data_IF_545900821233
#
_entry.id   IF_545900821233
#
_cell.length_a   1.000
_cell.length_b   1.000
_cell.length_c   1.000
_cell.angle_alpha   90.00
_cell.angle_beta   90.00
_cell.angle_gamma   90.00
#
_symmetry.space_group_name_H-M   'P 1'
#
loop_
_entity.id
_entity.type
_entity.pdbx_description
1 polymer ?
#
# COMPACT_ATOMS: atom_id res chain seq x y z
N UNK A 1 45.12 -6.84 -14.23
CA UNK A 1 44.60 -5.60 -14.21
C UNK A 1 43.71 -5.49 -13.02
N UNK A 2 43.89 -7.43 -12.35
CA UNK A 2 42.78 -7.29 -11.18
C UNK A 2 42.89 -6.85 -9.69
N UNK A 3 44.32 -7.11 -9.54
CA UNK A 3 44.57 -6.96 -8.11
C UNK A 3 44.54 -5.58 -7.31
N UNK A 4 44.96 -4.58 -8.07
CA UNK A 4 45.08 -3.45 -7.67
C UNK A 4 43.79 -2.72 -7.73
N UNK A 5 42.87 -2.51 -8.02
CA UNK A 5 41.30 -2.49 -8.26
C UNK A 5 40.88 -2.76 -7.07
N UNK A 6 40.93 -4.35 -6.70
CA UNK A 6 40.16 -5.17 -4.99
C UNK A 6 40.72 -4.07 -4.09
N UNK A 7 42.29 -4.26 -3.87
CA UNK A 7 42.98 -3.78 -2.72
C UNK A 7 42.41 -2.12 -2.29
N UNK A 8 41.41 -1.50 -3.27
CA UNK A 8 41.51 -0.11 -2.92
C UNK A 8 40.06 -0.13 -2.60
N UNK A 9 38.86 -1.28 -3.31
CA UNK A 9 37.59 -1.22 -3.24
C UNK A 9 37.73 -2.24 -1.39
N UNK A 10 38.45 -2.93 -0.69
CA UNK A 10 38.70 -3.33 0.31
C UNK A 10 38.48 -2.34 1.42
N UNK A 11 39.83 -1.52 1.07
CA UNK A 11 40.05 -0.26 1.53
C UNK A 11 38.99 0.97 2.29
N UNK A 12 37.53 1.12 0.68
CA UNK A 12 36.27 2.00 0.65
C UNK A 12 35.24 1.14 1.95
N UNK A 13 35.61 -0.10 1.53
CA UNK A 13 34.21 -0.43 2.31
C UNK A 13 34.55 -0.50 3.64
N UNK A 14 36.08 -1.18 4.03
CA UNK A 14 36.40 -1.19 5.78
C UNK A 14 35.97 0.71 5.96
N UNK A 15 36.31 1.69 5.40
CA UNK A 15 36.05 2.83 5.89
C UNK A 15 34.77 3.08 6.07
N UNK A 16 33.47 2.54 5.29
CA UNK A 16 32.32 2.63 5.28
C UNK A 16 31.87 2.09 6.16
N UNK A 17 32.49 0.93 7.02
CA UNK A 17 32.45 0.40 8.19
C UNK A 17 32.52 0.75 9.61
N UNK A 18 33.49 1.10 9.48
CA UNK A 18 34.36 2.32 10.77
C UNK A 18 33.17 3.47 10.81
N UNK A 19 33.09 4.36 10.15
CA UNK A 19 32.07 5.23 9.91
C UNK A 19 31.03 5.00 10.57
N UNK A 20 30.45 4.08 9.93
CA UNK A 20 28.88 3.46 10.35
C UNK A 20 29.17 3.09 11.84
N UNK A 21 30.27 2.24 12.22
CA UNK A 21 30.06 1.52 13.56
C UNK A 21 30.02 3.26 14.62
N UNK A 22 31.54 4.15 14.09
CA UNK A 22 31.20 5.14 15.02
C UNK A 22 30.60 6.14 15.05
N UNK A 23 28.85 5.97 15.12
CA UNK A 23 27.54 6.67 14.98
C UNK A 23 27.40 7.72 14.31
N UNK A 24 28.15 8.24 13.59
CA UNK A 24 28.33 9.48 12.74
C UNK A 24 27.88 11.00 13.78
N UNK A 25 28.53 11.46 14.15
CA UNK A 25 28.93 12.91 14.98
C UNK A 25 28.48 13.72 14.37
N UNK A 26 28.89 14.17 13.33
CA UNK A 26 29.26 15.06 12.54
C UNK A 26 28.53 15.26 11.50
N UNK A 27 27.79 16.29 10.82
CA UNK A 27 27.63 16.11 9.54
C UNK A 27 28.30 15.90 8.54
N UNK A 28 29.79 16.32 8.23
CA UNK A 28 30.95 16.22 7.57
C UNK A 28 30.53 14.55 7.31
N UNK A 29 30.90 14.23 8.68
CA UNK A 29 30.94 12.13 8.08
C UNK A 29 29.39 12.08 7.81
N UNK A 30 28.58 12.39 8.17
CA UNK A 30 27.59 11.94 7.10
C UNK A 30 27.78 12.08 5.41
N UNK A 31 27.42 13.12 5.39
CA UNK A 31 28.17 13.56 3.71
C UNK A 31 29.68 12.61 3.71
N UNK A 32 30.53 12.02 3.78
CA UNK A 32 31.70 11.63 3.82
C UNK A 32 31.19 10.08 3.60
N UNK A 33 30.40 9.80 4.64
CA UNK A 33 29.81 8.03 4.55
C UNK A 33 28.88 8.23 3.45
N UNK A 34 28.26 8.91 3.03
CA UNK A 34 27.46 8.83 1.50
C UNK A 34 28.75 9.17 0.10
N UNK A 35 29.53 9.79 0.69
CA UNK A 35 30.78 9.65 -0.78
C UNK A 35 31.15 8.59 -0.82
N UNK A 36 31.83 7.74 -0.02
CA UNK A 36 32.53 6.45 -0.29
C UNK A 36 31.32 5.59 -0.47
N UNK A 37 30.04 5.66 0.04
CA UNK A 37 29.10 4.80 -0.91
C UNK A 37 29.04 4.72 -2.24
N UNK A 38 28.70 6.53 -2.54
CA UNK A 38 28.62 6.45 -3.79
C UNK A 38 30.20 6.18 -4.81
N UNK A 39 31.16 6.16 -4.22
CA UNK A 39 32.55 5.08 -4.81
C UNK A 39 32.38 3.67 -4.93
N UNK A 40 31.02 3.22 -4.40
CA UNK A 40 31.01 1.93 -4.41
C UNK A 40 31.05 1.39 -6.16
N UNK A 41 31.97 0.73 -7.01
CA UNK A 41 31.09 -0.15 -7.99
C UNK A 41 29.93 -1.19 -7.81
N UNK A 42 29.16 -1.50 -8.48
CA UNK A 42 28.12 -2.24 -8.58
C UNK A 42 28.37 -3.87 -7.79
N UNK A 43 29.65 -4.62 -7.91
CA UNK A 43 30.02 -5.50 -7.45
C UNK A 43 30.18 -4.85 -6.07
N UNK A 44 31.16 -4.13 -5.81
CA UNK A 44 31.39 -4.11 -4.52
C UNK A 44 29.93 -3.53 -4.04
N UNK A 45 29.14 -2.87 -4.34
CA UNK A 45 28.27 -2.59 -3.70
C UNK A 45 26.96 -3.86 -3.11
N UNK A 46 27.12 -4.61 -4.14
CA UNK A 46 26.23 -5.80 -4.01
C UNK A 46 26.70 -6.64 -2.87
N UNK A 47 28.01 -6.91 -3.15
CA UNK A 47 28.78 -7.58 -2.08
C UNK A 47 29.04 -7.21 -0.52
N UNK A 48 29.36 -5.72 -0.62
CA UNK A 48 28.59 -4.95 0.82
C UNK A 48 27.52 -4.91 1.32
N UNK A 49 26.26 -5.03 0.47
CA UNK A 49 25.45 -5.45 1.11
C UNK A 49 24.58 -6.47 1.79
N UNK A 50 25.57 -7.52 1.04
CA UNK A 50 25.41 -8.84 1.38
C UNK A 50 26.08 -9.15 2.76
N UNK A 51 26.92 -8.73 3.24
CA UNK A 51 27.71 -9.15 4.04
C UNK A 51 27.57 -7.65 5.03
N UNK A 52 26.23 -7.01 5.20
CA UNK A 52 25.87 -5.95 6.04
C UNK A 52 24.56 -6.05 6.31
N UNK A 53 23.77 -7.42 6.15
CA UNK A 53 22.94 -7.59 6.37
C UNK A 53 22.14 -7.34 8.17
N UNK A 54 23.54 -8.08 8.99
CA UNK A 54 23.02 -7.59 10.27
C UNK A 54 23.59 -6.57 11.15
N UNK A 55 24.00 -5.22 9.83
CA UNK A 55 24.43 -4.12 10.56
C UNK A 55 23.30 -3.16 10.86
N UNK A 56 24.03 -2.28 11.61
CA UNK A 56 22.99 -1.01 11.63
C UNK A 56 21.56 -0.88 10.57
N UNK A 57 21.07 -0.34 11.19
CA UNK A 57 19.57 0.20 10.17
C UNK A 57 19.87 1.74 9.02
N UNK A 58 20.92 2.56 9.83
CA UNK A 58 21.70 3.11 8.87
C UNK A 58 22.48 3.07 7.72
N UNK A 59 23.18 2.23 8.05
CA UNK A 59 24.20 1.23 6.94
C UNK A 59 23.26 0.99 6.21
N UNK A 60 22.41 -0.36 6.36
CA UNK A 60 21.94 -0.64 5.63
C UNK A 60 20.81 0.17 4.60
N UNK A 61 20.23 1.64 5.10
CA UNK A 61 19.37 2.02 4.48
C UNK A 61 20.15 2.76 3.43
N UNK A 62 21.28 3.50 4.13
CA UNK A 62 22.44 3.98 3.02
C UNK A 62 22.71 2.99 1.70
N UNK A 63 23.11 1.81 1.91
CA UNK A 63 23.30 1.21 1.04
C UNK A 63 22.15 0.61 -0.18
N UNK A 64 21.19 0.51 0.53
CA UNK A 64 19.94 0.54 -0.01
C UNK A 64 19.03 1.61 -0.96
N UNK A 65 19.83 2.99 -0.26
CA UNK A 65 19.32 4.07 -1.17
C UNK A 65 20.12 4.50 -2.53
N UNK A 66 22.06 3.86 -2.01
CA UNK A 66 22.71 3.67 -3.37
C UNK A 66 22.11 2.87 -4.39
N UNK A 67 22.21 1.70 -4.68
CA UNK A 67 21.27 0.43 -4.73
C UNK A 67 19.97 1.45 -5.86
N UNK A 68 18.99 1.43 -5.51
CA UNK A 68 17.76 2.29 -6.16
C UNK A 68 18.26 3.23 -7.08
N UNK A 69 18.88 4.31 -6.62
CA UNK A 69 19.43 5.20 -7.72
C UNK A 69 20.12 4.60 -9.15
N UNK A 70 20.59 3.67 -8.45
CA UNK A 70 21.36 2.57 -9.94
C UNK A 70 20.32 2.32 -11.06
N UNK A 71 19.17 1.78 -9.68
CA UNK A 71 18.31 1.11 -10.52
C UNK A 71 17.26 1.69 -11.07
N UNK A 72 17.03 2.82 -10.54
CA UNK A 72 15.93 4.19 -10.95
C UNK A 72 16.73 4.72 -12.38
N UNK A 73 18.05 5.05 -12.19
CA UNK A 73 18.28 5.47 -13.44
C UNK A 73 18.34 4.98 -15.13
N UNK A 74 18.32 3.51 -14.32
CA UNK A 74 18.17 2.80 -15.68
C UNK A 74 19.77 2.57 -16.91
N UNK A 75 20.81 2.75 -15.90
CA UNK A 75 22.10 3.08 -16.24
C UNK A 75 23.25 1.87 -16.30
N UNK A 76 22.64 0.62 -15.78
CA UNK A 76 23.39 -0.25 -15.21
C UNK A 76 23.66 -1.26 -16.44
N UNK A 77 24.80 -1.29 -16.99
CA UNK A 77 25.02 -2.28 -17.98
C UNK A 77 24.37 -3.89 -17.83
N UNK A 78 24.39 -4.42 -18.88
CA UNK A 78 24.34 -6.20 -18.76
C UNK A 78 24.91 -6.98 -17.79
N UNK A 79 26.00 -6.83 -17.61
CA UNK A 79 26.91 -7.61 -16.52
C UNK A 79 26.92 -6.64 -15.09
N UNK A 80 26.06 -5.57 -15.00
CA UNK A 80 26.29 -5.53 -13.66
C UNK A 80 24.94 -6.08 -13.57
N UNK A 81 23.51 -5.86 -13.88
CA UNK A 81 22.39 -6.42 -14.06
C UNK A 81 22.91 -7.47 -13.76
N UNK A 82 23.38 -8.49 -14.12
CA UNK A 82 23.01 -9.85 -14.24
C UNK A 82 23.89 -9.78 -12.55
N UNK A 83 25.14 -9.60 -12.49
CA UNK A 83 25.64 -9.63 -11.12
C UNK A 83 24.70 -9.36 -9.64
N UNK A 84 23.70 -8.11 -10.50
CA UNK A 84 22.54 -7.91 -9.13
C UNK A 84 21.92 -8.72 -9.06
N UNK A 85 21.29 -9.64 -9.63
CA UNK A 85 20.62 -10.74 -9.67
C UNK A 85 20.92 -11.91 -8.86
N UNK A 86 21.99 -12.49 -9.24
CA UNK A 86 22.67 -13.10 -8.69
C UNK A 86 22.78 -13.11 -7.22
N UNK A 87 23.61 -11.64 -6.71
CA UNK A 87 23.39 -10.80 -5.52
C UNK A 87 22.01 -11.03 -5.04
N UNK A 88 21.05 -11.02 -5.52
CA UNK A 88 19.45 -11.08 -4.80
C UNK A 88 18.97 -12.46 -4.81
N UNK A 89 19.10 -13.69 -5.48
CA UNK A 89 19.36 -14.62 -5.30
C UNK A 89 20.11 -15.16 -4.07
N UNK A 90 21.02 -14.76 -4.20
CA UNK A 90 22.43 -15.44 -2.60
C UNK A 90 21.69 -14.22 -1.18
N UNK A 91 21.44 -13.03 -1.39
CA UNK A 91 20.79 -12.69 -0.43
C UNK A 91 19.35 -13.35 0.28
N UNK A 92 18.70 -13.41 -0.55
CA UNK A 92 17.38 -13.95 -0.45
C UNK A 92 17.41 -15.42 0.32
N UNK A 93 18.53 -16.28 -0.60
CA UNK A 93 19.17 -17.94 0.27
C UNK A 93 19.26 -17.21 1.89
N UNK A 94 20.43 -16.26 2.21
CA UNK A 94 20.53 -15.96 3.52
C UNK A 94 19.41 -15.44 4.48
N UNK A 95 18.37 -14.89 3.66
CA UNK A 95 17.14 -14.96 4.62
C UNK A 95 15.72 -15.73 4.97
N UNK A 96 16.47 -17.20 4.24
CA UNK A 96 15.55 -18.13 4.29
C UNK A 96 16.85 -18.67 5.70
N UNK A 97 17.78 -19.24 5.34
CA UNK A 97 18.56 -19.77 6.59
C UNK A 97 18.86 -18.92 7.73
N UNK A 98 18.89 -17.91 7.90
CA UNK A 98 19.40 -17.25 9.09
C UNK A 98 17.77 -15.74 9.43
N UNK A 99 17.19 -16.58 10.12
CA UNK A 99 15.99 -15.74 10.61
C UNK A 99 16.43 -14.47 11.16
N UNK A 100 17.30 -13.79 11.57
CA UNK A 100 17.82 -12.80 12.76
C UNK A 100 18.29 -11.30 11.58
N UNK A 101 18.46 -12.09 10.19
CA UNK A 101 19.28 -10.89 9.06
C UNK A 101 17.52 -11.12 8.57
N UNK A 102 16.52 -11.63 8.18
CA UNK A 102 15.41 -11.87 7.44
C UNK A 102 14.32 -10.83 6.94
N UNK A 103 14.47 -9.64 8.38
CA UNK A 103 13.33 -8.48 8.04
C UNK A 103 14.13 -7.27 6.92
N UNK A 104 15.50 -7.60 7.30
CA UNK A 104 16.51 -6.20 6.45
C UNK A 104 16.54 -6.79 5.04
N UNK A 105 16.36 -8.52 4.46
CA UNK A 105 16.26 -9.10 3.43
C UNK A 105 15.08 -8.82 3.09
N UNK A 106 13.63 -8.69 3.28
CA UNK A 106 12.61 -8.86 3.28
C UNK A 106 12.62 -7.32 3.05
N UNK A 107 13.09 -6.30 3.56
CA UNK A 107 13.04 -4.87 3.34
C UNK A 107 14.34 -4.14 2.16
N UNK A 108 15.08 -5.31 1.70
CA UNK A 108 15.91 -4.97 0.18
C UNK A 108 15.01 -5.69 -0.92
N UNK A 109 14.65 -6.42 -0.50
CA UNK A 109 13.98 -7.42 -1.84
C UNK A 109 12.34 -6.30 -2.08
N UNK A 110 11.44 -5.91 -1.38
CA UNK A 110 10.30 -5.09 -1.59
C UNK A 110 10.91 -3.47 -2.31
N UNK A 111 12.23 -3.56 -2.13
CA UNK A 111 12.18 -1.89 -2.24
C UNK A 111 12.93 -2.40 -3.61
N UNK A 112 13.69 -3.50 -3.76
CA UNK A 112 14.26 -3.56 -5.38
C UNK A 112 13.32 -4.25 -5.86
N UNK A 113 12.21 -4.97 -5.84
CA UNK A 113 11.32 -5.95 -6.55
C UNK A 113 11.17 -5.36 -7.92
N UNK A 114 10.62 -4.10 -8.14
CA UNK A 114 9.97 -3.66 -9.25
C UNK A 114 11.14 -3.64 -10.46
N UNK A 115 12.50 -3.74 -10.15
CA UNK A 115 13.71 -3.52 -11.19
C UNK A 115 14.31 -4.74 -11.35
N UNK A 116 13.70 -5.91 -10.52
CA UNK A 116 14.32 -7.10 -10.78
C UNK A 116 13.51 -8.10 -11.99
N UNK A 117 14.56 -8.83 -13.00
CA UNK A 117 13.88 -9.95 -13.75
C UNK A 117 12.22 -10.51 -13.52
N UNK A 118 11.17 -10.99 -14.33
CA UNK A 118 10.06 -11.48 -13.98
C UNK A 118 10.56 -12.72 -13.21
N UNK A 119 11.15 -13.71 -14.00
CA UNK A 119 10.69 -15.04 -12.69
C UNK A 119 11.45 -14.86 -11.42
N UNK A 120 12.41 -13.88 -11.05
CA UNK A 120 12.61 -13.34 -9.69
C UNK A 120 11.41 -12.97 -8.92
N UNK A 121 10.79 -12.10 -9.62
CA UNK A 121 9.34 -11.00 -8.59
C UNK A 121 8.42 -12.51 -8.80
N UNK A 122 8.27 -13.32 -9.79
CA UNK A 122 7.28 -14.60 -9.36
C UNK A 122 7.73 -14.82 -8.20
N UNK A 123 9.03 -16.14 -7.98
CA UNK A 123 9.42 -16.46 -7.35
C UNK A 123 9.63 -15.77 -5.63
N UNK A 124 9.64 -14.66 -5.50
CA UNK A 124 9.72 -13.46 -4.56
C UNK A 124 8.20 -13.54 -3.97
N UNK A 125 7.22 -13.28 -4.74
CA UNK A 125 6.14 -13.14 -4.54
C UNK A 125 5.37 -14.37 -3.76
N UNK A 126 5.56 -15.90 -4.70
CA UNK A 126 5.37 -17.06 -4.35
C UNK A 126 5.83 -17.58 -2.72
N UNK A 127 7.05 -17.04 -2.32
CA UNK A 127 7.74 -16.90 -1.21
C UNK A 127 7.35 -16.10 -0.18
N UNK A 128 6.12 -15.08 -0.64
CA UNK A 128 5.69 -14.12 0.71
C UNK A 128 4.19 -14.69 0.64
N UNK A 129 3.72 -14.78 -0.30
CA UNK A 129 2.35 -16.24 -0.10
C UNK A 129 2.28 -17.23 0.93
N UNK A 130 3.52 -18.24 0.53
CA UNK A 130 3.93 -19.03 1.19
C UNK A 130 4.30 -18.96 2.77
N UNK A 131 4.78 -17.88 3.20
CA UNK A 131 4.76 -17.87 4.52
C UNK A 131 3.69 -17.39 5.12
N UNK A 132 2.46 -16.92 4.86
CA UNK A 132 1.38 -16.50 5.22
C UNK A 132 1.15 -15.85 6.24
N UNK A 133 2.33 -15.15 6.63
CA UNK A 133 2.47 -14.11 7.72
C UNK A 133 1.60 -12.78 7.09
N UNK A 134 1.38 -11.89 8.47
CA UNK A 134 0.80 -10.73 7.93
C UNK A 134 1.36 -9.42 7.42
N UNK A 135 3.15 -9.82 7.93
CA UNK A 135 4.03 -8.67 7.55
C UNK A 135 4.43 -9.21 5.87
N UNK A 136 4.57 -11.04 5.32
CA UNK A 136 4.46 -10.95 4.10
C UNK A 136 3.94 -10.65 3.14
N UNK A 137 2.23 -11.02 3.20
CA UNK A 137 1.35 -10.25 2.66
C UNK A 137 1.06 -8.79 2.49
N UNK A 138 1.16 -8.65 3.39
CA UNK A 138 1.62 -6.66 3.16
C UNK A 138 2.68 -6.50 2.07
N UNK A 139 3.86 -6.95 1.79
CA UNK A 139 5.19 -6.93 1.05
C UNK A 139 4.46 -7.32 0.03
N UNK A 140 3.49 -8.87 -0.23
CA UNK A 140 2.86 -9.10 -1.77
C UNK A 140 2.14 -8.46 -2.49
N UNK A 141 0.77 -7.63 -1.57
CA UNK A 141 -0.03 -7.19 -1.81
C UNK A 141 0.59 -5.63 -2.50
N UNK A 142 1.72 -5.06 -1.98
CA UNK A 142 2.94 -3.63 -2.16
C UNK A 142 3.24 -3.98 -3.66
N UNK A 143 3.57 -5.60 -4.33
CA UNK A 143 4.45 -5.98 -5.03
C UNK A 143 4.04 -5.79 -6.67
N UNK A 144 2.57 -6.26 -6.33
CA UNK A 144 1.51 -6.96 -6.90
C UNK A 144 0.56 -4.88 -7.71
N UNK A 145 0.93 -4.25 -6.51
CA UNK A 145 0.73 -2.99 -7.33
C UNK A 145 2.00 -2.47 -8.51
N UNK A 146 3.36 -2.80 -7.91
CA UNK A 146 4.20 -2.02 -8.54
C UNK A 146 4.30 -2.85 -9.70
N UNK A 147 4.26 -4.13 -9.84
CA UNK A 147 4.27 -4.73 -11.05
C UNK A 147 2.47 -4.82 -11.02
N UNK A 148 1.64 -4.87 -12.02
CA UNK A 148 0.43 -5.40 -12.44
C UNK A 148 0.18 -6.50 -13.14
N UNK A 149 1.25 -7.71 -13.64
CA UNK A 149 1.45 -8.22 -14.50
C UNK A 149 1.37 -9.49 -13.33
N UNK A 150 1.72 -9.32 -11.87
CA UNK A 150 1.58 -10.28 -11.00
C UNK A 150 0.38 -10.15 -10.65
N UNK A 151 -0.88 -9.36 -10.22
CA UNK A 151 -1.54 -10.03 -10.06
C UNK A 151 -2.71 -10.36 -10.19
N UNK A 152 -2.95 -11.47 -9.20
CA UNK A 152 -4.28 -12.65 -9.21
C UNK A 152 -5.27 -12.48 -8.50
N UNK A 153 -6.46 -11.75 -9.25
CA UNK A 153 -7.36 -11.37 -8.35
C UNK A 153 -8.19 -12.81 -7.93
N UNK A 154 -8.23 -13.53 -8.17
CA UNK A 154 -8.88 -15.02 -8.04
C UNK A 154 -8.03 -15.10 -6.11
N UNK A 155 -6.74 -15.18 -6.50
CA UNK A 155 -5.60 -15.04 -5.64
C UNK A 155 -5.76 -14.20 -3.76
N UNK A 156 -5.74 -12.93 -4.40
CA UNK A 156 -6.04 -11.69 -3.49
C UNK A 156 -7.26 -11.93 -2.99
N UNK A 157 -8.42 -12.21 -3.53
CA UNK A 157 -10.03 -12.53 -3.15
C UNK A 157 -9.52 -13.99 -2.35
N UNK A 158 -9.02 -14.93 -2.32
CA UNK A 158 -9.29 -16.00 -1.53
C UNK A 158 -8.20 -15.37 0.01
N UNK A 159 -7.31 -14.62 -0.37
CA UNK A 159 -6.70 -14.68 1.01
C UNK A 159 -7.62 -13.12 1.87
N UNK A 160 -8.28 -12.55 0.65
CA UNK A 160 -9.30 -11.31 1.59
C UNK A 160 -10.14 -12.57 2.69
N UNK A 161 -10.97 -13.33 1.82
CA UNK A 161 -11.70 -14.24 2.32
C UNK A 161 -11.18 -14.77 4.07
N UNK A 162 -10.26 -15.42 3.86
CA UNK A 162 -10.11 -15.64 5.34
C UNK A 162 -9.18 -15.02 6.06
N UNK A 163 -8.92 -13.51 5.91
CA UNK A 163 -8.31 -12.57 6.97
C UNK A 163 -9.37 -11.23 6.96
N UNK A 164 -9.66 -10.99 6.09
CA UNK A 164 -10.56 -9.36 6.19
C UNK A 164 -9.63 -8.21 6.02
N UNK A 165 -7.96 -8.81 5.11
CA UNK A 165 -7.68 -7.75 5.30
C UNK A 165 -7.74 -6.66 4.03
N UNK A 166 -8.14 -5.73 4.76
CA UNK A 166 -8.44 -4.57 4.26
C UNK A 166 -7.64 -3.97 2.86
N UNK A 167 -6.30 -4.34 3.14
CA UNK A 167 -5.32 -3.64 1.98
C UNK A 167 -5.96 -4.75 0.61
N UNK A 168 -6.28 -6.02 0.67
CA UNK A 168 -6.56 -7.25 -0.34
C UNK A 168 -7.80 -6.14 -0.39
N UNK A 169 -8.76 -5.96 0.07
CA UNK A 169 -10.12 -5.46 -0.56
C UNK A 169 -9.67 -4.32 -1.23
N UNK A 170 -8.61 -3.26 -0.83
CA UNK A 170 -7.99 -2.14 -1.70
C UNK A 170 -7.69 -2.47 -2.62
N UNK A 171 -7.11 -3.76 -3.18
CA UNK A 171 -6.37 -4.44 -4.33
C UNK A 171 -7.55 -4.59 -4.96
N UNK A 172 -7.87 -5.41 -4.90
CA UNK A 172 -9.35 -5.89 -5.63
C UNK A 172 -10.25 -4.52 -6.14
N UNK A 173 -10.67 -3.39 -5.07
CA UNK A 173 -10.91 -2.87 -6.01
C UNK A 173 -10.63 -1.97 -6.84
N UNK A 174 -9.24 -1.61 -6.91
CA UNK A 174 -8.56 -1.03 -7.62
C UNK A 174 -7.84 -1.79 -9.13
N UNK A 175 -7.63 -2.88 -9.17
CA UNK A 175 -6.79 -3.65 -9.62
C UNK A 175 -7.55 -5.00 -10.53
N UNK A 176 -8.71 -5.53 -9.77
CA UNK A 176 -9.27 -6.40 -10.54
C UNK A 176 -9.94 -6.40 -12.13
N UNK A 177 -10.49 -7.49 -12.54
CA UNK A 177 -11.19 -7.05 -13.78
C UNK A 177 -12.68 -6.39 -13.93
N UNK A 178 -13.17 -5.69 -14.53
CA UNK A 178 -14.78 -5.71 -14.37
C UNK A 178 -15.67 -6.64 -13.97
N UNK A 179 -15.17 -7.59 -14.79
CA UNK A 179 -16.13 -8.56 -14.82
C UNK A 179 -15.96 -10.10 -13.31
N UNK A 180 -14.73 -9.77 -12.85
CA UNK A 180 -14.61 -10.34 -11.52
C UNK A 180 -15.46 -9.01 -10.24
N UNK A 181 -15.18 -8.25 -10.53
CA UNK A 181 -15.57 -7.40 -9.55
C UNK A 181 -17.09 -7.40 -9.53
N UNK A 182 -17.88 -7.62 -10.64
CA UNK A 182 -19.27 -7.79 -10.41
C UNK A 182 -20.16 -8.93 -9.90
N UNK A 183 -18.65 -9.92 -9.84
CA UNK A 183 -19.51 -11.52 -9.11
C UNK A 183 -18.83 -11.25 -8.24
N UNK A 184 -17.68 -10.42 -7.42
CA UNK A 184 -17.49 -10.20 -5.93
C UNK A 184 -17.75 -8.92 -5.25
N UNK A 185 -18.84 -8.30 -6.43
CA UNK A 185 -19.63 -6.85 -5.49
C UNK A 185 -19.97 -7.09 -4.16
N UNK A 186 -20.84 -7.97 -4.29
CA UNK A 186 -21.60 -8.62 -3.02
C UNK A 186 -20.93 -8.75 -1.67
N UNK A 187 -19.88 -9.87 -1.61
CA UNK A 187 -19.11 -9.86 -0.80
C UNK A 187 -18.26 -8.62 -0.57
N UNK A 188 -17.67 -8.36 -1.56
CA UNK A 188 -16.94 -6.94 -0.54
C UNK A 188 -17.68 -5.81 -0.05
N UNK A 189 -19.09 -5.73 -0.47
CA UNK A 189 -20.39 -4.58 0.33
C UNK A 189 -19.84 -5.41 1.29
N UNK A 190 -20.16 -6.72 1.76
CA UNK A 190 -20.65 -6.72 2.93
C UNK A 190 -19.37 -7.36 4.05
N UNK A 191 -18.30 -7.61 2.99
CA UNK A 191 -17.39 -7.79 4.59
C UNK A 191 -16.59 -6.19 4.86
N UNK A 192 -16.45 -5.18 3.82
CA UNK A 192 -15.25 -3.80 3.48
C UNK A 192 -16.20 -2.82 4.58
N UNK A 193 -15.18 -2.02 5.27
CA UNK A 193 -15.69 -0.93 6.50
C UNK A 193 -15.69 0.15 5.57
N UNK A 194 -14.88 -0.24 4.86
CA UNK A 194 -14.67 0.89 3.76
C UNK A 194 -15.60 1.57 2.76
N UNK A 195 -16.32 2.66 2.94
CA UNK A 195 -16.87 2.46 1.47
C UNK A 195 -16.43 3.40 0.55
N UNK A 196 -15.70 3.97 0.78
CA UNK A 196 -14.42 4.50 -0.71
C UNK A 196 -13.98 3.29 -1.26
N UNK A 197 -13.84 2.32 -0.91
CA UNK A 197 -13.36 0.66 -1.42
C UNK A 197 -14.38 0.24 -2.30
N UNK A 198 -15.78 0.12 -1.41
CA UNK A 198 -16.65 -0.19 -2.31
C UNK A 198 -17.18 0.65 -3.73
N UNK A 199 -16.92 2.22 -3.32
CA UNK A 199 -17.82 2.85 -4.11
C UNK A 199 -16.73 2.66 -5.58
N UNK A 200 -15.66 2.11 -5.60
CA UNK A 200 -14.67 2.40 -6.52
C UNK A 200 -14.58 0.77 -6.92
N UNK A 201 -14.92 -0.31 -6.27
CA UNK A 201 -14.98 -1.55 -6.36
C UNK A 201 -16.67 -1.29 -8.13
N UNK A 202 -17.30 -1.16 -7.02
CA UNK A 202 -19.24 -0.78 -7.45
C UNK A 202 -18.87 0.39 -9.15
N UNK A 203 -18.16 1.26 -9.07
CA UNK A 203 -17.59 2.32 -10.22
C UNK A 203 -17.00 1.38 -11.52
N UNK A 204 -16.55 0.23 -11.25
CA UNK A 204 -15.56 -0.49 -11.99
C UNK A 204 -16.08 -1.61 -12.45
N UNK A 205 -17.00 -1.99 -11.77
CA UNK A 205 -17.82 -3.14 -12.09
C UNK A 205 -18.89 -3.00 -13.40
N UNK A 206 -19.03 -4.12 -14.02
CA UNK A 206 -19.74 -4.02 -15.21
C UNK A 206 -21.27 -3.62 -14.97
N UNK A 207 -21.65 -3.85 -14.13
CA UNK A 207 -22.96 -3.48 -13.39
C UNK A 207 -23.04 -3.67 -11.93
N UNK A 208 -23.80 -3.35 -10.78
CA UNK A 208 -24.02 -3.48 -9.81
C UNK A 208 -25.34 -4.40 -9.88
N UNK A 209 -25.96 -5.29 -9.27
CA UNK A 209 -26.75 -6.27 -9.04
C UNK A 209 -27.67 -6.13 -8.15
N UNK A 210 -29.22 -5.71 -8.70
CA UNK A 210 -30.24 -4.82 -7.98
C UNK A 210 -30.06 -5.50 -5.90
N UNK A 211 -29.75 -6.79 -6.02
CA UNK A 211 -29.70 -7.38 -4.50
C UNK A 211 -28.46 -6.69 -3.91
N UNK A 212 -27.31 -5.68 -4.31
CA UNK A 212 -26.38 -5.21 -3.92
C UNK A 212 -26.95 -3.99 -3.34
N UNK A 213 -27.50 -3.46 -4.00
CA UNK A 213 -27.63 -1.85 -3.38
C UNK A 213 -28.63 -1.66 -2.38
N UNK A 214 -29.51 -2.40 -1.45
CA UNK A 214 -29.82 -2.40 -0.28
C UNK A 214 -28.93 -2.88 0.80
N UNK A 215 -27.91 -3.41 0.03
CA UNK A 215 -26.26 -3.84 1.44
C UNK A 215 -25.84 -3.09 1.51
N UNK A 216 -25.25 -2.07 0.02
CA UNK A 216 -24.78 -0.62 -0.04
C UNK A 216 -25.41 0.38 1.01
N UNK A 217 -26.68 0.68 0.47
CA UNK A 217 -27.42 1.26 1.25
C UNK A 217 -28.10 1.07 2.93
N UNK A 218 -27.16 -0.25 3.64
CA UNK A 218 -27.66 0.08 4.85
C UNK A 218 -26.10 -0.48 5.50
N UNK A 219 -25.24 -0.52 5.07
CA UNK A 219 -24.02 -0.89 5.69
C UNK A 219 -23.17 0.68 5.04
N UNK A 220 -23.39 1.53 3.61
CA UNK A 220 -22.27 2.69 3.46
C UNK A 220 -23.47 3.53 3.03
N UNK A 221 -24.08 4.20 3.85
CA UNK A 221 -25.49 4.97 3.32
C UNK A 221 -24.99 6.55 2.46
N UNK A 222 -23.82 7.27 3.01
CA UNK A 222 -22.94 8.02 2.11
C UNK A 222 -22.61 7.31 0.92
N UNK A 223 -21.72 6.27 0.80
CA UNK A 223 -21.40 5.54 -0.30
C UNK A 223 -22.69 5.27 -1.40
N UNK A 224 -23.44 4.97 -0.62
CA UNK A 224 -24.92 4.84 -1.72
C UNK A 224 -25.40 5.46 -2.64
N UNK A 225 -25.71 6.64 -2.01
CA UNK A 225 -26.29 7.86 -2.51
C UNK A 225 -25.18 8.61 -3.21
N UNK A 226 -23.24 8.22 -2.89
CA UNK A 226 -22.70 8.64 -4.30
C UNK A 226 -22.86 8.02 -5.56
N UNK A 227 -23.06 6.59 -5.09
CA UNK A 227 -23.21 5.99 -6.52
C UNK A 227 -24.39 5.49 -6.92
N UNK A 228 -25.75 5.83 -6.54
CA UNK A 228 -27.11 7.08 -7.06
C UNK A 228 -26.73 7.91 -8.07
N UNK A 229 -26.05 9.29 -7.33
CA UNK A 229 -25.11 10.39 -7.77
C UNK A 229 -24.61 9.65 -9.17
N UNK A 230 -23.75 9.10 -9.12
CA UNK A 230 -22.29 9.05 -10.15
C UNK A 230 -22.84 7.19 -11.35
N UNK A 231 -23.61 6.64 -10.60
CA UNK A 231 -24.27 5.46 -12.00
C UNK A 231 -26.14 6.12 -12.27
N UNK A 232 -26.21 7.08 -11.61
CA UNK A 232 -27.87 7.04 -12.42
C UNK A 232 -29.02 6.53 -11.54
N UNK A 233 -28.66 6.12 -10.38
CA UNK A 233 -29.44 5.06 -9.65
C UNK A 233 -30.69 6.10 -9.07
N UNK A 234 -31.80 5.18 -9.46
CA UNK A 234 -32.76 6.41 -8.54
C UNK A 234 -32.95 6.12 -7.37
N UNK A 235 -33.36 7.41 -6.59
CA UNK A 235 -33.40 7.33 -5.29
C UNK A 235 -34.71 8.62 -5.23
N UNK A 236 -35.21 8.30 -4.11
CA UNK A 236 -36.67 9.36 -4.17
C UNK A 236 -36.06 10.51 -2.91
N UNK A 237 -36.71 11.72 -3.02
CA UNK A 237 -36.05 12.67 -2.22
C UNK A 237 -36.42 12.45 -0.62
N UNK A 238 -37.26 11.66 -0.43
CA UNK A 238 -37.19 10.88 1.18
C UNK A 238 -36.38 10.07 1.26
N UNK A 239 -36.11 9.14 0.56
CA UNK A 239 -35.08 8.52 0.76
C UNK A 239 -33.82 8.83 0.81
N UNK A 240 -33.32 9.98 0.28
CA UNK A 240 -32.21 10.86 -0.17
C UNK A 240 -32.02 11.63 1.17
N UNK A 241 -33.35 12.27 1.87
CA UNK A 241 -33.06 12.82 3.29
C UNK A 241 -32.72 12.09 4.16
N UNK A 242 -33.81 10.99 4.45
CA UNK A 242 -33.78 9.94 5.18
C UNK A 242 -31.83 9.56 5.50
N UNK A 243 -30.95 9.26 4.66
CA UNK A 243 -29.93 8.72 4.61
C UNK A 243 -28.50 9.61 4.67
N UNK A 244 -28.91 11.27 3.94
CA UNK A 244 -28.07 12.60 4.74
C UNK A 244 -28.57 12.73 6.19
N UNK A 245 -29.42 12.18 7.06
CA UNK A 245 -29.69 12.50 8.46
C UNK A 245 -29.27 11.59 9.17
N UNK A 246 -29.03 10.25 8.69
CA UNK A 246 -28.14 8.77 9.16
C UNK A 246 -27.02 9.20 9.07
N UNK A 247 -26.48 9.93 8.51
CA UNK A 247 -24.63 9.73 7.74
C UNK A 247 -24.37 11.15 8.75
N UNK A 248 -22.93 10.31 10.22
CA UNK A 248 -22.25 11.05 10.98
C UNK A 248 -21.28 12.57 10.11
N UNK A 249 -21.12 13.15 10.94
CA UNK A 249 -20.23 14.11 10.42
C UNK A 249 -19.35 14.83 11.72
N UNK A 250 -18.88 13.55 12.30
CA UNK A 250 -17.82 13.52 13.29
C UNK A 250 -16.43 13.45 12.66
N UNK A 251 -15.82 13.73 13.67
CA UNK A 251 -14.04 13.69 13.87
C UNK A 251 -13.47 12.70 13.54
N UNK A 252 -13.85 11.11 13.54
CA UNK A 252 -13.97 10.09 13.49
C UNK A 252 -14.41 9.58 12.33
N UNK A 253 -15.81 10.18 11.63
CA UNK A 253 -16.16 9.48 10.42
C UNK A 253 -17.04 10.82 9.54
N UNK A 254 -16.47 11.20 8.90
CA UNK A 254 -17.11 12.52 7.87
C UNK A 254 -17.52 11.94 6.66
N UNK A 255 -18.86 11.44 6.95
CA UNK A 255 -19.41 11.08 5.45
C UNK A 255 -20.50 11.88 4.97
N UNK A 256 -21.35 12.78 5.96
CA UNK A 256 -22.80 13.23 5.63
C UNK A 256 -22.03 14.73 4.71
N UNK A 257 -21.16 15.14 4.36
CA UNK A 257 -20.30 16.25 3.38
C UNK A 257 -20.24 15.40 1.98
N UNK A 258 -20.18 13.86 1.78
CA UNK A 258 -20.12 13.37 0.19
C UNK A 258 -21.78 12.88 0.01
N UNK A 259 -22.62 12.80 1.30
CA UNK A 259 -23.94 12.78 1.23
C UNK A 259 -24.49 13.36 0.60
N UNK A 260 -24.36 14.51 1.02
CA UNK A 260 -24.95 15.72 0.88
C UNK A 260 -24.51 16.01 -0.59
N UNK A 261 -22.96 16.59 -0.76
CA UNK A 261 -22.37 16.29 -2.38
C UNK A 261 -23.51 15.86 -3.42
N UNK A 262 -23.58 14.39 -3.19
CA UNK A 262 -24.39 13.52 -4.29
C UNK A 262 -25.41 14.14 -4.41
N UNK A 263 -26.74 14.40 -3.38
CA UNK A 263 -27.81 14.71 -3.32
C UNK A 263 -27.53 16.17 -4.25
N UNK A 264 -27.11 17.08 -4.14
CA UNK A 264 -26.14 18.43 -5.21
C UNK A 264 -26.25 17.93 -6.51
N UNK A 265 -25.31 16.71 -6.92
CA UNK A 265 -25.23 16.22 -8.05
C UNK A 265 -26.14 15.67 -8.66
N UNK A 266 -27.54 15.38 -8.00
CA UNK A 266 -28.70 14.48 -8.40
C UNK A 266 -29.17 15.91 -8.70
N UNK A 267 -29.67 16.97 -8.04
CA UNK A 267 -30.43 18.07 -8.53
C UNK A 267 -31.62 18.47 -7.10
N UNK A 268 -31.30 17.35 -6.35
CA UNK A 268 -32.45 17.57 -4.99
C UNK A 268 -32.48 18.69 -4.36
N UNK A 269 -32.94 19.95 -4.78
CA UNK A 269 -32.65 21.29 -4.33
C UNK A 269 -33.52 21.23 -3.00
N UNK A 270 -34.99 20.62 -3.12
CA UNK A 270 -35.60 20.99 -1.94
C UNK A 270 -35.17 19.79 -0.75
N UNK A 271 -34.42 18.65 -0.83
CA UNK A 271 -33.73 17.80 -0.01
C UNK A 271 -32.31 18.79 1.15
N UNK A 272 -31.84 19.82 -0.26
CA UNK A 272 -30.71 20.29 0.51
C UNK A 272 -31.64 21.80 1.12
N UNK A 273 -32.33 22.15 1.09
CA UNK A 273 -33.36 23.53 1.99
C UNK A 273 -33.92 22.61 3.33
N UNK A 274 -34.28 21.40 3.31
CA UNK A 274 -34.51 20.74 4.32
C UNK A 274 -33.22 20.27 5.37
N UNK A 275 -32.33 20.32 4.81
CA UNK A 275 -31.01 19.69 5.37
C UNK A 275 -30.28 20.90 5.82
N UNK A 276 -30.71 22.53 5.32
CA UNK A 276 -30.50 23.98 5.84
C UNK A 276 -31.38 24.10 7.11
N UNK A 277 -32.68 23.84 6.99
CA UNK A 277 -33.98 23.80 7.83
C UNK A 277 -33.41 23.02 8.89
N UNK A 278 -32.81 22.03 8.88
CA UNK A 278 -32.15 21.15 9.79
C UNK A 278 -31.06 21.13 10.54
N UNK A 279 -30.13 21.96 10.54
CA UNK A 279 -29.12 22.42 10.88
C UNK A 279 -28.74 22.09 12.28
N UNK A 280 -29.42 22.74 12.76
CA UNK A 280 -29.23 22.63 14.44
C UNK A 280 -29.33 21.20 15.06
N UNK A 281 -30.67 20.73 14.48
CA UNK A 281 -30.45 19.40 14.88
C UNK A 281 -30.00 18.41 14.30
N UNK A 282 -29.26 18.60 13.36
CA UNK A 282 -27.94 17.74 12.59
C UNK A 282 -26.56 18.23 13.72
N UNK A 283 -26.53 19.54 14.14
CA UNK A 283 -25.35 19.66 14.87
C UNK A 283 -25.56 19.05 16.27
N UNK A 284 -27.10 18.73 16.89
CA UNK A 284 -27.24 18.26 18.28
C UNK A 284 -26.95 16.54 18.27
N UNK A 285 -27.34 16.07 16.77
CA UNK A 285 -26.56 14.38 16.93
C UNK A 285 -25.00 14.08 16.39
N UNK A 286 -24.38 15.20 15.97
CA UNK A 286 -23.18 15.34 16.09
C UNK A 286 -22.64 15.11 17.52
N UNK A 287 -22.94 16.03 17.95
CA UNK A 287 -22.55 16.14 19.47
C UNK A 287 -22.92 15.21 20.49
N UNK A 288 -24.30 14.93 20.18
CA UNK A 288 -24.24 13.76 21.06
C UNK A 288 -23.40 12.04 20.57
N UNK A 289 -23.11 12.13 19.82
CA UNK A 289 -22.31 11.31 19.25
C UNK A 289 -21.33 11.23 19.42
N UNK A 290 -20.81 12.21 19.72
CA UNK A 290 -18.98 12.27 20.11
C UNK A 290 -19.34 12.34 21.50
N UNK A 291 -20.14 12.71 22.21
CA UNK A 291 -20.32 12.96 23.46
C UNK A 291 -19.90 11.22 24.16
N UNK A 292 -20.39 10.36 23.15
CA UNK A 292 -21.29 8.70 23.59
C UNK A 292 -19.35 7.96 23.79
N UNK A 293 -18.66 8.35 22.62
CA UNK A 293 -17.37 8.33 22.26
C UNK A 293 -15.98 8.47 23.86
N UNK A 294 -15.91 6.83 24.17
CA UNK A 294 -14.97 7.18 25.66
C UNK A 294 -13.36 7.84 25.14
N UNK A 295 -13.29 8.62 26.31
CA UNK A 295 -11.97 9.68 25.81
C UNK A 295 -12.22 10.99 25.33
N UNK A 296 -13.28 11.49 25.26
CA UNK A 296 -13.70 13.29 24.87
C UNK A 296 -13.50 14.06 25.79
N UNK A 297 -13.58 13.43 26.97
CA UNK A 297 -13.11 14.01 28.40
C UNK A 297 -11.70 14.11 28.91
N UNK A 298 -11.08 13.57 28.15
CA UNK A 298 -9.55 13.42 28.81
C UNK A 298 -8.31 13.64 28.57
#
# INVERSE_FOLDING_TARGET
>A
MTTGQQSDSDGVIRRIREIAAGGLPHPDVVSLFHAYIACLSVPDLCRTITDTLAAPSKLRLALRRRLLRLLGDNRLDPKDRQQLCDSIERIRAIGRDEPAVRPAVEALLSAAFEFLPQPQQQSIVEAWIDRGTRGAAARWLKAVTQVPALFDETMVMTYYRSTGDERAARRLASQASPAFLTEILAELVDGCDEGWIVSRAAMRARAVADPVWPIIRSKHPATYLYLCARLRHSVTEAEALELVMTCPNSIMNETRGLAIWAVGQMGMTAVLDEVVERGEELHRLDREELERFPGWRS
#
